data_IF_060404936491
#
_entry.id   IF_060404936491
#
_cell.length_a   1.000
_cell.length_b   1.000
_cell.length_c   1.000
_cell.angle_alpha   90.00
_cell.angle_beta   90.00
_cell.angle_gamma   90.00
#
_symmetry.space_group_name_H-M   'P 1'
#
loop_
_entity.id
_entity.type
_entity.pdbx_description
1 polymer ?
#
# COMPACT_ATOMS: atom_id res chain seq x y z
N UNK A 1 -7.51 3.84 -1.23
CA UNK A 1 -6.12 3.38 -1.22
C UNK A 1 -6.36 1.59 -1.69
N UNK A 2 -6.46 0.86 -1.07
CA UNK A 2 -5.92 -0.66 -1.45
C UNK A 2 -7.44 -0.91 -2.46
N UNK A 3 -9.04 -0.81 -2.25
CA UNK A 3 -10.21 -0.66 -2.92
C UNK A 3 -9.52 -0.23 -4.50
N UNK A 4 -8.93 0.45 -4.60
CA UNK A 4 -8.55 0.91 -5.91
C UNK A 4 -7.39 0.25 -6.28
N UNK A 5 -6.56 0.26 -5.96
CA UNK A 5 -5.60 -0.12 -6.50
C UNK A 5 -6.11 -1.81 -6.96
N UNK A 6 -6.80 -2.80 -5.79
CA UNK A 6 -7.52 -3.93 -5.88
C UNK A 6 -8.00 -3.97 -7.49
N UNK A 7 -8.56 -3.01 -7.47
CA UNK A 7 -9.33 -2.80 -8.83
C UNK A 7 -8.87 -2.84 -10.39
N UNK A 8 -7.60 -1.88 -10.00
CA UNK A 8 -6.72 -1.94 -11.41
C UNK A 8 -5.58 -2.83 -11.51
N UNK A 9 -5.80 -3.54 -10.04
CA UNK A 9 -4.57 -4.98 -10.49
C UNK A 9 -5.89 -6.10 -11.33
N UNK A 10 -6.97 -5.97 -10.70
CA UNK A 10 -7.57 -6.87 -11.66
C UNK A 10 -8.16 -6.57 -12.94
N UNK A 11 -7.79 -5.90 -13.70
CA UNK A 11 -7.94 -4.99 -15.03
C UNK A 11 -6.53 -5.44 -15.82
N UNK A 12 -5.35 -5.44 -14.85
CA UNK A 12 -3.97 -6.10 -15.34
C UNK A 12 -3.97 -7.76 -15.12
N UNK A 13 -4.89 -8.10 -14.49
CA UNK A 13 -4.71 -9.65 -14.26
C UNK A 13 -3.01 -9.56 -13.74
N UNK A 14 -3.44 -9.22 -12.23
CA UNK A 14 -2.33 -9.31 -11.58
C UNK A 14 -2.90 -9.86 -10.26
N UNK A 15 -1.77 -10.65 -9.54
CA UNK A 15 -2.43 -11.11 -8.09
C UNK A 15 -1.51 -10.69 -7.18
N UNK A 16 -0.49 -9.75 -7.70
CA UNK A 16 0.35 -8.93 -6.70
C UNK A 16 0.54 -7.62 -6.78
N UNK A 17 0.70 -6.84 -5.99
CA UNK A 17 0.82 -5.33 -6.09
C UNK A 17 1.52 -4.42 -4.72
N UNK A 18 1.61 -3.07 -4.90
CA UNK A 18 2.55 -2.23 -4.10
C UNK A 18 1.58 -1.00 -3.93
N UNK A 19 1.55 -0.36 -2.33
CA UNK A 19 0.50 0.50 -2.08
C UNK A 19 1.51 1.49 -1.24
N UNK A 20 1.77 2.14 -2.00
CA UNK A 20 3.13 3.43 -1.41
C UNK A 20 2.34 4.42 -0.53
N UNK A 21 2.13 4.94 1.13
CA UNK A 21 1.66 6.04 1.50
C UNK A 21 2.66 6.83 1.92
N UNK A 22 3.21 8.06 1.63
CA UNK A 22 3.68 9.45 1.87
C UNK A 22 3.03 9.61 3.18
N UNK A 23 3.65 9.83 4.31
CA UNK A 23 3.45 11.22 5.30
C UNK A 23 3.81 12.19 4.99
N UNK A 24 2.83 13.36 4.31
CA UNK A 24 3.05 14.91 4.01
C UNK A 24 2.45 15.97 5.46
N UNK A 25 2.23 15.43 6.40
CA UNK A 25 1.97 16.02 7.25
C UNK A 25 3.98 16.77 8.34
N UNK A 26 3.48 18.46 8.65
CA UNK A 26 4.45 19.02 8.89
C UNK A 26 4.96 18.75 10.00
N UNK A 27 4.59 18.10 10.65
CA UNK A 27 4.99 17.15 12.49
C UNK A 27 4.65 15.94 12.10
N UNK A 28 5.34 15.01 10.62
CA UNK A 28 5.56 13.85 10.67
C UNK A 28 6.77 13.58 11.63
N UNK A 29 6.79 12.30 11.90
CA UNK A 29 7.72 11.52 13.01
C UNK A 29 8.72 11.83 11.56
N UNK A 30 10.92 11.15 12.01
CA UNK A 30 11.58 11.25 11.30
C UNK A 30 11.28 9.51 10.02
N UNK A 31 11.58 9.56 8.66
CA UNK A 31 11.77 8.71 8.43
C UNK A 31 11.53 7.09 9.02
N UNK A 32 13.18 6.80 9.72
CA UNK A 32 13.19 5.38 10.04
C UNK A 32 12.15 5.16 11.12
N UNK A 33 10.99 6.09 12.10
CA UNK A 33 10.03 6.18 12.96
C UNK A 33 8.92 5.62 12.27
N UNK A 34 8.69 5.95 11.16
CA UNK A 34 7.40 5.97 10.00
C UNK A 34 7.49 5.29 9.11
N UNK A 35 8.55 4.51 8.27
CA UNK A 35 8.83 3.31 7.34
C UNK A 35 8.55 1.97 8.44
N UNK A 36 7.07 1.82 7.25
CA UNK A 36 6.75 0.64 7.70
C UNK A 36 6.26 -0.68 6.60
N UNK A 37 6.58 -1.32 6.72
CA UNK A 37 6.13 -2.52 5.43
C UNK A 37 5.18 -3.53 6.38
N UNK A 38 4.29 -4.14 6.04
CA UNK A 38 3.69 -4.64 6.15
C UNK A 38 2.53 -5.29 4.35
N UNK A 39 2.04 -6.66 4.82
CA UNK A 39 1.11 -7.49 3.90
C UNK A 39 -0.28 -7.28 4.34
N UNK A 40 -0.61 -7.10 3.14
CA UNK A 40 -2.24 -7.32 2.94
C UNK A 40 -2.93 -7.91 2.35
N UNK A 41 -4.03 -8.45 2.39
CA UNK A 41 -5.01 -8.91 1.47
C UNK A 41 -6.06 -7.68 0.61
N UNK A 42 -6.04 -7.64 -0.32
CA UNK A 42 -6.67 -6.99 -1.11
C UNK A 42 -8.91 -7.45 -0.64
N UNK A 43 -9.47 -6.55 -1.46
CA UNK A 43 -10.82 -7.30 -1.04
C UNK A 43 -11.26 -8.86 -2.03
N UNK A 44 -10.59 -8.55 -2.78
CA UNK A 44 -10.72 -9.73 -3.82
C UNK A 44 -9.69 -10.55 -4.21
N UNK A 45 -9.09 -10.87 -2.75
CA UNK A 45 -8.03 -11.73 -2.23
C UNK A 45 -6.50 -11.43 -2.70
N UNK A 46 -6.59 -10.29 -3.64
CA UNK A 46 -4.58 -10.04 -4.05
C UNK A 46 -4.09 -9.72 -2.95
N UNK A 47 -2.65 -10.04 -2.81
CA UNK A 47 -1.66 -10.14 -2.03
C UNK A 47 -1.05 -8.30 -2.58
N UNK A 48 -0.90 -7.37 -1.19
CA UNK A 48 -0.43 -6.45 -1.36
C UNK A 48 0.42 -5.92 -0.57
N UNK A 49 1.46 -5.54 -1.02
CA UNK A 49 2.71 -4.83 -0.07
C UNK A 49 2.27 -3.34 0.20
N UNK A 50 2.18 -2.95 1.56
CA UNK A 50 1.88 -1.69 1.80
C UNK A 50 3.20 -1.36 2.29
N UNK A 51 3.67 0.25 1.76
CA UNK A 51 5.01 0.53 2.28
C UNK A 51 4.16 2.43 3.11
N UNK A 52 4.37 2.23 4.49
CA UNK A 52 4.28 3.68 4.66
C UNK A 52 5.73 4.56 5.29
N UNK A 53 5.80 5.69 4.44
CA UNK A 53 6.82 6.06 4.23
C UNK A 53 6.99 7.42 4.74
#
# INVERSE_FOLDING_TARGET
GLEQLDGYLARLGQDEGWLVIFDRRENAPELEERLKTEIQVSPMGRTVTVIRA
#
